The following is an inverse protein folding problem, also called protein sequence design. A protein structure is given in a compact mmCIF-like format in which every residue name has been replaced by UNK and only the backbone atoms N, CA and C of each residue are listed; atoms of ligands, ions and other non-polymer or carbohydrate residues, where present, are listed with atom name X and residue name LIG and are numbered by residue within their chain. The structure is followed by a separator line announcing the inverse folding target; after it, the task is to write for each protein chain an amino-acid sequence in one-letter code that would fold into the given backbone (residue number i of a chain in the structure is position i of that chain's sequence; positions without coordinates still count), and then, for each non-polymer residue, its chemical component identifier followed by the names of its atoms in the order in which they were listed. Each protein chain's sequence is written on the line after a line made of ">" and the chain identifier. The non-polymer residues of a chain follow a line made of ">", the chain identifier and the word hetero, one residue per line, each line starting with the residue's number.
data_IF_008118294424
#
_entry.id   IF_008118294424
#
_cell.length_a   1.000
_cell.length_b   1.000
_cell.length_c   1.000
_cell.angle_alpha   90.00
_cell.angle_beta   90.00
_cell.angle_gamma   90.00
#
_symmetry.space_group_name_H-M   'P 1'
#
loop_
_entity.id
_entity.type
_entity.pdbx_description
1 polymer ?
#
# COMPACT_ATOMS: atom_id res chain seq x y z
N UNK A 1 -23.09 -39.13 -25.17
CA UNK A 1 -22.00 -39.51 -26.06
C UNK A 1 -21.62 -37.79 -26.80
N UNK A 2 -22.10 -37.30 -27.54
CA UNK A 2 -21.78 -35.79 -28.11
C UNK A 2 -21.41 -35.08 -27.35
N UNK A 3 -22.32 -34.76 -26.01
CA UNK A 3 -22.07 -33.89 -24.54
C UNK A 3 -20.60 -34.34 -24.27
N UNK A 4 -20.23 -35.71 -23.82
CA UNK A 4 -18.82 -36.30 -23.16
C UNK A 4 -17.62 -35.37 -23.77
N UNK A 5 -17.87 -35.31 -25.72
CA UNK A 5 -16.82 -35.19 -25.84
C UNK A 5 -16.59 -33.11 -25.85
N UNK A 6 -17.46 -32.70 -25.60
CA UNK A 6 -17.06 -31.10 -25.64
C UNK A 6 -17.09 -30.86 -24.34
N UNK A 7 -17.09 -31.76 -23.04
CA UNK A 7 -16.75 -31.75 -21.63
C UNK A 7 -15.09 -31.66 -21.65
N UNK A 8 -14.88 -32.99 -22.27
CA UNK A 8 -13.39 -33.15 -22.22
C UNK A 8 -12.75 -32.40 -22.89
N UNK A 9 -13.10 -31.69 -23.93
CA UNK A 9 -12.57 -30.41 -24.97
C UNK A 9 -12.40 -29.38 -23.70
N UNK A 10 -13.44 -29.12 -23.34
CA UNK A 10 -13.70 -27.79 -22.12
C UNK A 10 -12.74 -28.01 -21.20
N UNK A 11 -12.35 -29.38 -20.05
CA UNK A 11 -11.39 -29.72 -19.56
C UNK A 11 -9.71 -29.39 -20.55
N UNK A 12 -9.74 -29.68 -21.35
CA UNK A 12 -8.44 -29.36 -21.96
C UNK A 12 -8.00 -28.11 -22.07
N UNK A 13 -9.21 -27.26 -22.53
CA UNK A 13 -8.91 -25.68 -22.55
C UNK A 13 -8.51 -24.82 -21.46
N UNK A 14 -9.48 -25.61 -20.31
CA UNK A 14 -9.04 -25.29 -19.18
C UNK A 14 -7.54 -25.06 -18.66
N UNK A 15 -7.31 -26.15 -18.86
CA UNK A 15 -5.84 -26.71 -18.52
C UNK A 15 -5.05 -25.52 -19.14
N UNK A 16 -5.25 -26.02 -20.39
CA UNK A 16 -3.91 -24.58 -21.45
C UNK A 16 -4.17 -23.34 -21.04
N UNK A 17 -5.37 -22.61 -20.51
CA UNK A 17 -5.64 -21.64 -20.14
C UNK A 17 -5.11 -21.39 -18.78
N UNK A 18 -4.70 -22.32 -17.71
CA UNK A 18 -3.88 -22.26 -16.46
C UNK A 18 -2.44 -22.43 -16.83
N UNK A 19 -2.19 -22.66 -17.55
CA UNK A 19 -0.53 -22.97 -18.27
C UNK A 19 -0.11 -21.57 -18.48
N UNK A 20 -0.75 -20.82 -19.62
CA UNK A 20 -0.91 -19.50 -20.26
C UNK A 20 -0.67 -18.41 -18.89
N UNK A 21 -1.65 -18.77 -17.67
CA UNK A 21 -1.76 -17.71 -16.91
C UNK A 21 -0.47 -17.83 -16.25
N UNK A 22 0.29 -18.87 -16.07
CA UNK A 22 0.91 -19.46 -15.38
C UNK A 22 2.58 -18.88 -16.01
N UNK A 23 2.31 -18.56 -17.41
CA UNK A 23 3.58 -18.00 -18.32
C UNK A 23 3.51 -16.75 -18.07
N UNK A 24 2.04 -16.13 -17.86
CA UNK A 24 1.46 -14.60 -17.48
C UNK A 24 2.26 -14.69 -16.33
N UNK A 25 2.43 -14.83 -15.56
CA UNK A 25 3.16 -14.59 -13.87
C UNK A 25 4.32 -14.71 -13.96
N UNK A 26 4.79 -16.03 -14.64
CA UNK A 26 6.57 -15.83 -14.96
C UNK A 26 6.80 -14.81 -15.41
N UNK A 27 5.86 -14.12 -16.74
CA UNK A 27 6.78 -12.77 -17.14
C UNK A 27 6.82 -11.78 -16.45
N UNK A 28 5.32 -11.34 -15.89
CA UNK A 28 5.36 -9.95 -14.91
C UNK A 28 6.06 -10.32 -13.84
N UNK A 29 6.69 -11.38 -12.86
CA UNK A 29 8.01 -11.60 -12.08
C UNK A 29 9.02 -10.58 -12.41
N UNK A 30 9.59 -11.42 -13.89
CA UNK A 30 10.51 -10.56 -14.67
C UNK A 30 10.58 -9.55 -14.88
N UNK A 31 9.54 -8.69 -15.35
CA UNK A 31 9.44 -7.89 -15.54
C UNK A 31 9.23 -6.42 -14.29
N UNK A 32 8.66 -7.31 -12.81
CA UNK A 32 8.78 -6.67 -11.69
C UNK A 32 10.24 -6.52 -11.06
N UNK A 33 11.01 -7.75 -11.49
CA UNK A 33 12.26 -7.83 -10.98
C UNK A 33 13.03 -6.76 -11.07
N UNK A 34 13.10 -6.84 -12.78
CA UNK A 34 14.09 -6.08 -13.45
C UNK A 34 13.61 -4.54 -13.66
N UNK A 35 12.16 -4.16 -13.27
CA UNK A 35 11.46 -3.10 -13.04
C UNK A 35 11.08 -2.51 -14.39
N UNK A 36 11.07 -3.37 -15.39
CA UNK A 36 10.85 -3.15 -16.77
C UNK A 36 9.53 -2.23 -17.34
N UNK A 37 8.69 -2.24 -16.60
CA UNK A 37 7.83 -1.55 -16.39
C UNK A 37 7.61 -0.18 -16.37
N UNK A 38 8.84 0.67 -15.85
CA UNK A 38 8.94 1.65 -15.67
C UNK A 38 9.68 2.40 -17.27
N UNK A 39 10.36 1.66 -18.52
CA UNK A 39 10.73 1.54 -19.20
C UNK A 39 9.43 2.28 -20.48
N UNK A 40 8.51 1.69 -19.55
CA UNK A 40 7.12 2.18 -20.31
C UNK A 40 6.14 3.16 -19.40
N UNK A 41 7.22 4.40 -18.79
CA UNK A 41 6.04 5.07 -18.00
C UNK A 41 5.18 4.26 -16.83
N UNK A 42 5.18 3.25 -16.57
CA UNK A 42 4.46 2.89 -15.44
C UNK A 42 4.70 3.28 -14.38
N UNK A 43 4.18 3.82 -13.29
CA UNK A 43 5.22 3.72 -11.92
C UNK A 43 4.41 2.97 -11.29
N UNK A 44 4.44 1.55 -11.29
CA UNK A 44 4.06 0.38 -10.73
C UNK A 44 3.84 -0.75 -11.44
N UNK A 45 4.03 -1.87 -11.20
CA UNK A 45 4.09 -2.88 -12.08
C UNK A 45 2.30 -3.24 -12.33
N UNK A 46 1.23 -2.60 -11.41
CA UNK A 46 -0.55 -2.51 -12.15
C UNK A 46 -0.56 -1.76 -12.36
N UNK A 47 -0.08 -0.16 -12.66
CA UNK A 47 -0.38 0.65 -13.74
C UNK A 47 -0.19 -0.06 -14.55
N UNK A 48 1.16 -0.96 -14.97
CA UNK A 48 1.50 -1.35 -16.47
C UNK A 48 0.33 -2.62 -16.98
N UNK A 49 -0.18 -3.53 -16.01
CA UNK A 49 -1.22 -4.43 -16.17
C UNK A 49 -2.27 -3.75 -16.29
N UNK A 50 -2.59 -2.44 -16.24
CA UNK A 50 -4.33 -2.02 -16.43
C UNK A 50 -3.61 -0.99 -18.13
N UNK A 51 -2.21 -0.39 -17.81
CA UNK A 51 -2.18 0.69 -18.58
C UNK A 51 -2.04 0.15 -20.08
N UNK A 52 -1.20 -0.96 -19.85
CA UNK A 52 -0.34 -1.40 -21.30
C UNK A 52 -0.74 -2.99 -21.43
N UNK A 53 -1.33 -3.84 -20.37
CA UNK A 53 -2.02 -5.23 -20.52
C UNK A 53 -3.52 -4.88 -20.20
N UNK A 54 -4.37 -3.88 -20.53
CA UNK A 54 -5.40 -3.65 -20.61
C UNK A 54 -6.46 -4.78 -19.80
N UNK A 55 -6.06 -5.12 -18.30
CA UNK A 55 -6.81 -5.99 -17.18
C UNK A 55 -7.50 -4.67 -16.71
N UNK A 56 -8.75 -5.14 -15.67
CA UNK A 56 -9.15 -4.18 -15.13
C UNK A 56 -8.05 -3.93 -13.67
N UNK A 57 -9.02 -3.74 -13.09
CA UNK A 57 -8.37 -3.72 -11.52
C UNK A 57 -8.25 -4.19 -10.40
N UNK A 58 -9.50 -5.30 -10.89
CA UNK A 58 -9.67 -6.34 -9.45
C UNK A 58 -8.50 -7.60 -10.53
N UNK A 59 -8.58 -7.68 -11.84
CA UNK A 59 -7.89 -8.82 -12.60
C UNK A 59 -5.88 -8.50 -12.40
N UNK A 60 -6.10 -7.21 -12.13
CA UNK A 60 -4.68 -6.91 -12.33
C UNK A 60 -3.93 -6.86 -10.82
N UNK A 61 -4.66 -6.68 -9.71
CA UNK A 61 -4.66 -6.95 -8.28
C UNK A 61 -4.03 -8.32 -8.21
N UNK A 62 -5.21 -9.13 -8.59
CA UNK A 62 -5.26 -10.87 -8.74
C UNK A 62 -3.78 -11.34 -9.03
N UNK A 63 -3.41 -10.48 -10.10
CA UNK A 63 -2.08 -11.57 -10.95
C UNK A 63 -0.91 -10.95 -10.46
N UNK A 64 -1.07 -9.59 -9.59
CA UNK A 64 -0.03 -8.77 -9.10
C UNK A 64 0.35 -9.72 -8.12
N UNK A 65 -0.34 -9.66 -6.70
CA UNK A 65 -0.97 -10.42 -5.21
C UNK A 65 0.06 -11.92 -5.68
N UNK A 66 -0.50 -12.85 -6.69
CA UNK A 66 -0.21 -14.25 -6.86
C UNK A 66 1.43 -14.18 -7.67
N UNK A 67 1.17 -13.12 -8.27
CA UNK A 67 2.91 -13.11 -8.70
C UNK A 67 3.82 -13.09 -7.89
N UNK A 68 3.61 -12.10 -6.68
CA UNK A 68 4.19 -12.15 -5.33
C UNK A 68 4.38 -13.29 -4.82
N UNK A 69 3.69 -14.24 -4.47
CA UNK A 69 3.60 -15.36 -3.76
C UNK A 69 4.66 -16.41 -4.41
N UNK A 70 4.74 -16.12 -6.02
CA UNK A 70 5.21 -17.30 -6.61
C UNK A 70 6.88 -16.81 -6.81
N UNK A 71 7.09 -15.24 -6.78
CA UNK A 71 8.24 -15.75 -6.26
C UNK A 71 8.71 -15.87 -5.03
N UNK A 72 7.88 -16.18 -4.06
CA UNK A 72 8.18 -16.82 -2.84
C UNK A 72 8.57 -18.14 -2.47
N UNK A 73 8.74 -19.05 -4.15
CA UNK A 73 9.58 -20.09 -3.69
C UNK A 73 8.82 -21.09 -3.26
N UNK A 74 7.09 -21.13 -2.64
CA UNK A 74 6.76 -22.08 -2.09
C UNK A 74 5.50 -22.95 -2.72
N UNK A 75 6.01 -23.76 -3.87
CA UNK A 75 6.10 -24.55 -4.69
C UNK A 75 4.34 -24.30 -5.12
N UNK A 76 4.46 -22.84 -5.31
CA UNK A 76 3.03 -22.31 -5.43
C UNK A 76 2.59 -22.76 -7.10
N UNK A 77 3.25 -22.71 -7.82
CA UNK A 77 3.47 -23.41 -9.85
C UNK A 77 2.40 -24.14 -9.89
N UNK A 78 3.35 -25.07 -8.85
CA UNK A 78 2.68 -26.82 -9.38
C UNK A 78 1.50 -26.91 -8.82
N UNK A 79 0.85 -26.33 -7.64
CA UNK A 79 -0.27 -26.59 -7.38
C UNK A 79 -1.41 -25.53 -8.25
N UNK A 80 -0.77 -24.66 -8.81
CA UNK A 80 -1.92 -23.64 -9.58
C UNK A 80 -2.01 -24.75 -11.05
N UNK A 81 -0.59 -24.86 -11.37
CA UNK A 81 -0.74 -25.79 -12.80
C UNK A 81 -2.30 -27.30 -12.47
N UNK A 82 -2.06 -28.15 -11.37
CA UNK A 82 -2.45 -29.24 -10.84
C UNK A 82 -4.02 -28.33 -10.51
N UNK A 83 -4.70 -27.60 -10.59
CA UNK A 83 -5.52 -26.97 -9.68
C UNK A 83 -6.30 -27.26 -8.89
N UNK A 84 -5.16 -27.38 -7.67
CA UNK A 84 -4.97 -27.85 -6.68
C UNK A 84 -5.51 -26.39 -5.62
N UNK A 85 -4.55 -25.00 -6.54
CA UNK A 85 -4.60 -23.94 -5.67
C UNK A 85 -5.16 -22.62 -7.20
N UNK A 86 -6.03 -22.23 -6.92
CA UNK A 86 -6.89 -20.76 -7.69
C UNK A 86 -6.32 -19.68 -7.43
N UNK A 87 -5.90 -19.35 -8.90
CA UNK A 87 -5.30 -18.01 -9.33
C UNK A 87 -5.87 -16.57 -7.88
N UNK A 88 -7.06 -17.26 -7.60
CA UNK A 88 -7.47 -16.20 -6.58
C UNK A 88 -7.34 -16.29 -5.06
N UNK A 89 -6.80 -17.70 -4.87
CA UNK A 89 -6.66 -17.98 -3.61
C UNK A 89 -5.22 -17.54 -2.83
N UNK A 90 -4.39 -17.83 -4.05
CA UNK A 90 -2.81 -17.70 -4.35
C UNK A 90 -2.58 -15.97 -3.79
N UNK A 91 -4.02 -15.00 -4.99
CA UNK A 91 -3.80 -13.42 -4.22
C UNK A 91 -4.05 -13.39 -2.62
N UNK A 92 -5.03 -14.44 -2.60
CA UNK A 92 -5.68 -14.11 -1.32
C UNK A 92 -4.65 -14.23 0.01
N UNK A 93 -4.24 -15.53 -0.24
CA UNK A 93 -3.12 -15.82 0.50
C UNK A 93 -1.97 -14.76 0.67
N UNK A 94 -1.35 -14.22 -0.64
CA UNK A 94 -0.23 -13.61 -0.23
C UNK A 94 -1.21 -11.75 0.19
N UNK A 95 -1.95 -11.73 -0.07
CA UNK A 95 -2.58 -10.22 0.63
C UNK A 95 -2.83 -10.73 2.11
N UNK A 96 -3.01 -11.84 2.52
CA UNK A 96 -3.09 -12.34 4.38
C UNK A 96 -1.21 -12.44 4.53
N UNK A 97 -0.37 -12.57 3.80
CA UNK A 97 0.89 -12.64 4.57
C UNK A 97 1.59 -11.45 4.69
N UNK A 98 1.03 -10.12 3.72
CA UNK A 98 0.99 -9.00 3.71
C UNK A 98 0.53 -8.01 5.48
N UNK A 99 -0.60 -8.41 5.19
CA UNK A 99 -1.55 -8.12 6.22
C UNK A 99 -0.79 -8.81 7.73
N UNK A 100 -0.35 -9.86 7.93
CA UNK A 100 -0.04 -10.62 9.29
C UNK A 100 1.52 -9.86 8.99
N UNK A 101 2.39 -9.89 8.66
CA UNK A 101 3.62 -9.34 8.19
C UNK A 101 4.06 -7.80 9.09
N UNK A 102 2.92 -6.80 8.61
CA UNK A 102 2.79 -5.63 8.89
C UNK A 102 1.82 -5.33 10.44
N UNK A 103 1.36 -6.32 10.80
CA UNK A 103 0.46 -6.61 11.88
C UNK A 103 1.40 -6.38 13.09
N UNK A 104 2.27 -7.63 13.14
CA UNK A 104 2.87 -8.00 13.81
C UNK A 104 4.29 -7.89 14.33
N UNK A 105 4.63 -7.13 12.82
CA UNK A 105 5.96 -6.24 12.26
C UNK A 105 7.19 -7.03 12.34
N UNK A 106 6.88 -8.05 11.82
CA UNK A 106 7.64 -9.50 11.70
C UNK A 106 7.32 -10.70 10.59
N UNK A 107 8.32 -10.84 9.18
CA UNK A 107 7.83 -12.01 9.07
C UNK A 107 7.98 -13.50 9.44
N UNK A 108 6.49 -14.03 8.17
CA UNK A 108 6.28 -14.86 8.66
C UNK A 108 7.14 -15.85 8.14
N UNK A 109 7.85 -17.18 8.89
CA UNK A 109 8.87 -17.79 8.62
C UNK A 109 8.11 -18.98 7.49
N UNK A 110 9.42 -19.14 6.41
CA UNK A 110 9.12 -19.58 5.45
C UNK A 110 7.99 -21.23 5.66
N UNK A 111 8.23 -21.81 6.92
CA UNK A 111 7.46 -23.32 7.15
C UNK A 111 6.31 -22.80 7.68
N UNK A 112 5.98 -21.52 8.47
CA UNK A 112 4.34 -21.13 8.49
C UNK A 112 3.76 -20.35 6.76
N UNK A 113 4.41 -20.54 6.16
CA UNK A 113 3.81 -19.84 4.59
C UNK A 113 3.40 -21.07 4.36
N UNK A 114 4.04 -22.05 4.14
CA UNK A 114 4.01 -23.34 3.31
C UNK A 114 2.70 -23.86 4.23
N UNK A 115 2.87 -23.90 5.47
CA UNK A 115 1.55 -24.94 6.15
C UNK A 115 0.25 -24.10 5.84
N UNK A 116 0.37 -23.13 5.84
CA UNK A 116 -0.82 -21.86 5.46
C UNK A 116 -1.11 -22.34 4.08
N UNK A 117 -0.65 -22.22 3.24
CA UNK A 117 -0.35 -22.90 1.77
C UNK A 117 -1.30 -24.16 1.46
N UNK A 118 -0.75 -25.09 2.40
CA UNK A 118 -1.16 -26.46 2.19
C UNK A 118 -2.61 -26.64 2.47
N UNK A 119 -3.23 -25.86 3.73
CA UNK A 119 -4.30 -25.69 4.21
C UNK A 119 -5.65 -24.80 3.22
N UNK A 120 -4.89 -24.37 2.50
CA UNK A 120 -6.08 -23.76 1.34
C UNK A 120 -5.91 -24.34 0.16
N UNK A 121 -5.08 -25.79 -0.07
CA UNK A 121 -5.39 -26.73 -1.06
C UNK A 121 -7.06 -27.61 -1.35
N UNK A 122 -7.22 -27.02 -2.32
CA UNK A 122 -8.46 -27.77 -2.96
C UNK A 122 -9.60 -26.81 -2.22
N UNK A 123 -9.59 -26.18 -1.45
CA UNK A 123 -10.84 -24.75 -1.24
C UNK A 123 -11.30 -23.87 -2.09
N UNK A 124 -12.58 -23.68 -2.10
CA UNK A 124 -13.21 -22.69 -2.84
C UNK A 124 -12.73 -21.57 -2.40
N UNK A 125 -12.43 -20.23 -3.42
CA UNK A 125 -12.15 -19.05 -3.31
C UNK A 125 -12.98 -18.84 -2.39
N UNK A 126 -14.12 -18.74 -1.53
CA UNK A 126 -15.09 -18.64 -0.31
C UNK A 126 -14.33 -19.27 0.63
N UNK A 127 -14.32 -20.55 0.84
CA UNK A 127 -13.76 -21.09 1.69
C UNK A 127 -12.15 -20.66 2.31
N UNK A 128 -11.22 -20.73 1.48
CA UNK A 128 -10.07 -20.00 1.55
C UNK A 128 -9.95 -18.91 1.70
N UNK A 129 -11.34 -17.68 2.00
CA UNK A 129 -11.29 -16.41 2.19
C UNK A 129 -11.73 -16.14 4.11
N UNK A 130 -12.93 -17.47 4.18
CA UNK A 130 -13.51 -17.79 5.23
C UNK A 130 -12.12 -18.25 6.65
N UNK A 131 -11.29 -19.48 6.14
CA UNK A 131 -10.28 -19.85 6.52
C UNK A 131 -8.78 -18.75 7.05
N UNK A 132 -8.87 -18.00 6.12
CA UNK A 132 -7.94 -17.35 6.40
C UNK A 132 -7.94 -16.01 6.87
N UNK A 133 -9.28 -15.81 6.81
CA UNK A 133 -9.91 -14.32 7.70
C UNK A 133 -10.00 -15.47 9.73
N UNK A 134 -10.02 -16.45 9.81
CA UNK A 134 -10.06 -17.06 11.15
C UNK A 134 -9.01 -17.17 11.38
N UNK A 135 -7.62 -17.29 10.81
CA UNK A 135 -6.37 -16.93 11.33
C UNK A 135 -5.37 -15.72 11.11
N UNK A 136 -5.98 -14.25 11.21
CA UNK A 136 -5.89 -13.56 11.36
C UNK A 136 -5.49 -13.09 12.73
N UNK A 137 -3.94 -12.51 12.73
CA UNK A 137 -3.87 -11.63 14.06
C UNK A 137 -5.13 -10.63 14.60
N UNK A 138 -5.19 -9.60 13.53
CA UNK A 138 -5.84 -8.76 13.90
C UNK A 138 -7.54 -9.05 12.93
N UNK A 139 -8.89 -8.79 13.24
CA UNK A 139 -9.83 -9.12 12.43
C UNK A 139 -10.14 -7.78 11.59
N UNK A 140 -10.48 -8.18 10.68
CA UNK A 140 -10.76 -7.05 9.75
C UNK A 140 -11.48 -6.31 10.09
N UNK A 141 -11.97 -4.85 9.73
CA UNK A 141 -12.76 -3.93 10.03
C UNK A 141 -13.98 -4.43 9.45
N UNK A 142 -14.83 -4.42 10.20
CA UNK A 142 -16.33 -4.52 9.63
C UNK A 142 -16.87 -3.27 8.45
N UNK A 143 -17.23 -3.30 7.09
CA UNK A 143 -17.93 -1.72 7.15
C UNK A 143 -19.12 -2.32 7.22
N UNK A 144 -19.96 -0.88 7.32
CA UNK A 144 -21.42 -1.08 7.05
C UNK A 144 -21.85 0.34 6.24
N UNK A 145 -22.40 0.37 5.01
CA UNK A 145 -22.71 0.86 4.46
C UNK A 145 -23.98 1.42 4.48
N UNK A 146 -24.49 2.66 5.24
CA UNK A 146 -25.12 3.10 5.86
C UNK A 146 -25.17 4.33 5.14
N UNK A 147 -26.80 4.52 4.30
CA UNK A 147 -27.62 5.24 3.77
C UNK A 147 -28.47 6.02 4.37
N UNK A 148 -28.11 7.32 4.97
CA UNK A 148 -28.87 8.52 6.09
C UNK A 148 -29.43 9.46 5.52
N UNK A 149 -30.59 9.89 5.86
CA UNK A 149 -31.16 11.39 5.25
C UNK A 149 -30.28 12.49 5.48
N UNK A 150 -30.73 14.01 5.19
CA UNK A 150 -30.12 15.00 5.46
C UNK A 150 -29.89 15.60 6.68
N UNK A 151 -30.87 15.26 7.32
CA UNK A 151 -30.94 15.58 8.38
C UNK A 151 -29.76 14.98 9.94
N UNK A 152 -29.59 13.94 9.18
CA UNK A 152 -28.97 12.75 10.26
C UNK A 152 -27.13 12.76 9.61
N UNK A 153 -27.17 13.00 8.30
CA UNK A 153 -25.91 13.51 7.47
C UNK A 153 -25.19 14.79 8.09
N UNK A 154 -26.05 15.76 8.28
CA UNK A 154 -25.55 17.46 8.94
C UNK A 154 -25.12 17.45 10.70
N UNK A 155 -25.70 15.90 11.19
CA UNK A 155 -24.96 16.06 13.08
C UNK A 155 -23.93 15.20 12.94
N UNK A 156 -23.62 13.96 11.82
CA UNK A 156 -22.90 13.18 11.43
C UNK A 156 -21.39 14.54 11.36
N UNK A 157 -21.66 15.36 10.42
CA UNK A 157 -20.50 16.17 9.92
C UNK A 157 -20.40 17.16 11.25
N UNK A 158 -21.42 17.47 11.90
CA UNK A 158 -20.77 18.69 13.08
C UNK A 158 -20.15 17.82 13.96
N UNK A 159 -20.21 16.80 14.69
CA UNK A 159 -19.93 15.67 15.56
C UNK A 159 -18.24 15.53 14.41
N UNK A 160 -18.49 15.24 13.56
CA UNK A 160 -16.77 15.05 12.90
C UNK A 160 -16.24 16.40 13.13
N UNK A 161 -16.83 17.61 13.14
CA UNK A 161 -16.10 19.07 13.11
C UNK A 161 -15.71 19.11 14.20
N UNK A 162 -16.46 18.68 15.12
CA UNK A 162 -15.96 19.26 17.06
C UNK A 162 -15.38 18.28 17.50
N UNK A 163 -14.61 16.94 16.88
CA UNK A 163 -13.64 16.75 17.15
C UNK A 163 -12.60 15.82 16.32
N UNK A 164 -12.96 16.84 14.93
CA UNK A 164 -11.60 17.02 14.34
C UNK A 164 -11.03 15.54 13.29
N UNK A 165 -12.52 14.69 13.52
CA UNK A 165 -11.61 13.38 13.05
C UNK A 165 -13.17 13.15 12.48
N UNK A 166 -12.15 12.23 11.07
CA UNK A 166 -13.12 11.35 9.75
C UNK A 166 -13.03 10.43 10.13
N UNK A 167 -12.51 10.00 11.43
CA UNK A 167 -12.81 8.21 11.74
C UNK A 167 -14.41 8.11 12.20
N UNK A 168 -15.06 7.02 11.63
CA UNK A 168 -16.37 6.91 11.75
C UNK A 168 -16.55 6.10 12.73
N UNK A 169 -16.04 5.35 13.20
CA UNK A 169 -15.85 4.20 14.65
C UNK A 169 -16.14 5.55 15.95
N UNK A 170 -15.23 6.15 15.36
CA UNK A 170 -15.13 7.49 16.61
C UNK A 170 -16.58 8.64 17.10
N UNK A 171 -16.99 8.57 15.77
CA UNK A 171 -18.40 9.06 15.54
C UNK A 171 -19.24 9.04 15.60
N UNK A 172 -19.37 7.75 15.12
CA UNK A 172 -20.58 6.48 15.85
C UNK A 172 -20.67 6.36 17.80
N UNK A 173 -19.52 5.87 17.79
CA UNK A 173 -19.50 5.95 19.60
C UNK A 173 -19.47 7.20 20.07
N UNK A 174 -19.16 8.34 19.44
CA UNK A 174 -19.89 9.53 20.41
C UNK A 174 -21.28 10.19 19.96
N UNK A 175 -21.69 9.31 18.95
CA UNK A 175 -23.34 9.60 18.86
C UNK A 175 -23.99 8.32 20.02
N UNK A 176 -23.73 7.43 19.76
CA UNK A 176 -24.16 6.39 20.75
C UNK A 176 -23.77 7.15 22.43
N UNK A 177 -22.70 7.19 22.91
CA UNK A 177 -22.25 7.72 24.01
C UNK A 177 -22.78 9.20 24.14
N UNK A 178 -23.52 9.80 23.25
CA UNK A 178 -24.19 10.92 23.08
C UNK A 178 -26.05 10.78 23.66
N UNK A 179 -26.11 9.49 22.33
CA UNK A 179 -27.91 8.65 23.15
C UNK A 179 -28.15 8.28 24.47
N UNK A 180 -26.88 7.46 25.03
CA UNK A 180 -26.85 6.52 26.41
C UNK A 180 -26.60 8.17 27.31
N UNK A 181 -25.81 9.12 26.91
CA UNK A 181 -25.84 10.74 27.91
C UNK A 181 -27.27 10.86 28.13
N UNK A 182 -27.33 10.77 27.11
CA UNK A 182 -29.66 11.52 26.73
C UNK A 182 -30.48 10.44 27.52
N UNK A 183 -30.18 9.83 27.52
CA UNK A 183 -30.94 8.85 28.29
C UNK A 183 -30.58 8.61 29.85
N UNK A 184 -29.45 8.71 29.84
CA UNK A 184 -28.88 8.53 31.56
C UNK A 184 -29.17 10.06 32.20
N UNK A 185 -29.44 10.91 31.70
CA UNK A 185 -29.50 12.43 31.79
C UNK A 185 -31.00 12.72 31.48
N UNK A 186 -31.73 11.74 30.93
CA UNK A 186 -33.18 11.80 30.33
C UNK A 186 -33.82 11.31 32.65
N UNK A 187 -33.41 10.10 32.56
CA UNK A 187 -33.47 9.01 33.89
C UNK A 187 -33.07 10.54 35.21
N UNK A 188 -31.92 10.77 35.19
CA UNK A 188 -30.88 11.45 35.81
C UNK A 188 -31.99 13.09 35.97
N UNK A 189 -32.72 13.60 34.50
CA UNK A 189 -33.45 15.16 34.90
C UNK A 189 -35.02 14.51 35.51
N UNK A 190 -35.02 13.21 35.24
CA UNK A 190 -36.03 13.09 35.82
C UNK A 190 -35.87 13.15 37.29
N UNK A 191 -34.79 12.34 37.72
CA UNK A 191 -34.33 12.57 39.17
C UNK A 191 -33.84 13.55 39.48
N UNK A 192 -32.96 14.40 39.10
CA UNK A 192 -33.23 15.83 39.24
C UNK A 192 -34.44 16.88 38.85
N UNK A 193 -35.40 16.14 38.76
CA UNK A 193 -36.63 17.26 38.73
C UNK A 193 -37.50 17.01 40.18
N UNK A 194 -36.64 15.72 40.49
CA UNK A 194 -37.49 14.99 41.90
C UNK A 194 -36.77 16.14 42.76
N UNK A 195 -35.33 16.09 42.41
CA UNK A 195 -34.24 16.66 43.66
C UNK A 195 -34.12 18.04 43.89
N UNK A 196 -34.41 18.68 42.36
CA UNK A 196 -34.53 20.35 42.58
C UNK A 196 -35.83 20.59 43.20
N UNK A 197 -36.99 19.72 42.93
CA UNK A 197 -37.90 20.12 43.98
C UNK A 197 -38.00 20.08 45.43
N UNK A 198 -36.49 19.30 45.54
CA UNK A 198 -35.77 19.44 47.12
C UNK A 198 -34.65 20.39 47.69
N UNK A 199 -34.38 20.83 46.80
CA UNK A 199 -33.16 21.61 46.63
C UNK A 199 -33.31 23.21 46.12
N UNK A 200 -34.18 23.38 45.50
CA UNK A 200 -34.64 24.95 45.09
C UNK A 200 -34.28 25.91 47.03
N UNK A 201 -34.88 24.54 47.90
CA UNK A 201 -34.64 25.00 49.61
C UNK A 201 -32.76 25.56 49.24
N UNK A 202 -31.69 25.14 49.05
CA UNK A 202 -30.31 25.24 49.56
C UNK A 202 -29.43 25.66 48.21
N UNK A 203 -29.82 27.19 48.09
CA UNK A 203 -28.88 28.26 47.20
C UNK A 203 -27.45 28.28 47.88
N UNK A 204 -26.51 28.26 46.68
CA UNK A 204 -25.40 29.38 46.73
C UNK A 204 -23.70 28.53 47.36
N UNK A 205 -22.78 28.34 45.71
CA UNK A 205 -21.91 29.88 46.26
C UNK A 205 -20.76 28.48 45.26
N UNK A 206 -20.23 29.14 44.35
CA UNK A 206 -18.77 30.11 43.49
C UNK A 206 -17.74 28.84 43.42
N UNK A 207 -17.07 29.26 41.91
CA UNK A 207 -16.31 28.89 41.59
C UNK A 207 -14.41 29.64 41.74
N UNK A 208 -13.81 29.63 40.93
CA UNK A 208 -12.69 28.36 40.06
C UNK A 208 -11.28 28.54 40.11
N UNK A 209 -10.64 28.34 39.24
CA UNK A 209 -9.17 28.39 38.34
C UNK A 209 -7.86 27.80 38.75
N UNK A 210 -6.64 27.51 37.74
CA UNK A 210 -6.32 27.85 36.53
C UNK A 210 -5.20 27.41 36.21
N UNK A 211 -4.76 27.46 35.17
CA UNK A 211 -3.50 26.54 34.28
C UNK A 211 -1.82 27.12 34.48
N UNK A 212 -0.82 26.83 33.96
CA UNK A 212 0.44 27.01 33.57
C UNK A 212 0.38 27.29 32.19
N UNK A 213 1.46 27.94 31.74
CA UNK A 213 2.26 28.25 30.13
C UNK A 213 4.09 27.84 29.85
N UNK A 214 4.26 27.64 28.28
CA UNK A 214 5.05 27.22 27.46
C UNK A 214 6.50 27.56 27.86
N UNK A 215 7.74 27.49 27.00
CA UNK A 215 9.10 27.70 26.70
C UNK A 215 9.11 27.36 25.17
N UNK A 216 9.85 28.33 24.58
CA UNK A 216 10.74 27.99 23.26
C UNK A 216 12.43 27.52 23.05
N UNK A 217 13.00 27.48 21.92
CA UNK A 217 14.29 27.01 21.85
C UNK A 217 15.53 27.60 21.11
N UNK A 218 16.33 26.90 20.70
CA UNK A 218 17.60 28.22 19.76
C UNK A 218 18.38 26.94 18.45
N UNK A 219 19.51 27.77 17.53
CA UNK A 219 19.34 27.02 16.48
C UNK A 219 21.01 27.05 15.94
N UNK A 220 21.57 26.05 14.66
CA UNK A 220 22.75 25.34 14.76
C UNK A 220 23.07 26.41 13.56
N UNK A 221 24.29 25.98 13.27
CA UNK A 221 25.89 25.94 12.40
C UNK A 221 26.20 24.97 11.79
N UNK A 222 26.68 24.99 10.81
CA UNK A 222 27.58 24.40 9.59
C UNK A 222 28.76 24.08 9.38
N UNK A 223 29.21 23.13 8.36
CA UNK A 223 30.80 22.75 8.47
C UNK A 223 31.17 22.59 7.28
N UNK A 224 32.69 22.35 6.82
CA UNK A 224 32.98 22.14 5.17
C UNK A 224 33.82 21.17 4.47
N UNK A 225 33.92 21.04 2.97
CA UNK A 225 34.19 19.84 2.48
C UNK A 225 35.77 19.27 1.99
N UNK A 226 35.19 17.64 2.15
CA UNK A 226 36.65 17.22 1.41
C UNK A 226 36.08 16.47 -0.28
N UNK A 227 37.19 16.18 -1.20
CA UNK A 227 36.76 15.38 -2.20
C UNK A 227 35.57 14.11 -2.60
N UNK A 228 34.42 14.61 -2.39
CA UNK A 228 33.79 13.44 -2.47
C UNK A 228 32.97 12.82 -3.50
N UNK A 229 31.85 12.22 -3.79
CA UNK A 229 30.80 11.85 -4.32
C UNK A 229 29.81 13.07 -4.95
N UNK A 230 30.14 14.08 -3.86
CA UNK A 230 29.35 15.47 -4.00
C UNK A 230 29.57 15.93 -5.80
N UNK A 231 28.51 15.88 -5.82
CA UNK A 231 28.21 16.20 -7.13
C UNK A 231 28.25 17.80 -6.99
N UNK A 232 29.06 18.86 -7.88
CA UNK A 232 29.37 20.61 -7.40
C UNK A 232 27.68 21.05 -7.52
N UNK A 233 27.78 22.08 -6.91
CA UNK A 233 26.66 22.85 -6.63
C UNK A 233 26.33 23.27 -8.27
N UNK A 234 27.18 24.08 -8.59
CA UNK A 234 27.14 24.45 -9.81
C UNK A 234 26.42 23.55 -11.10
N UNK A 235 27.33 22.30 -11.13
CA UNK A 235 26.84 21.32 -12.01
C UNK A 235 25.10 21.08 -11.71
N UNK A 236 24.93 20.79 -10.52
CA UNK A 236 23.32 20.49 -9.92
C UNK A 236 22.40 21.60 -9.87
N UNK A 237 23.16 23.02 -9.81
CA UNK A 237 22.35 23.84 -10.84
C UNK A 237 22.28 24.01 -12.19
N UNK A 238 22.86 23.68 -12.71
CA UNK A 238 22.88 23.03 -14.48
C UNK A 238 21.92 22.71 -14.83
N UNK A 239 22.32 20.92 -14.29
CA UNK A 239 21.27 19.93 -14.40
C UNK A 239 19.75 20.61 -14.30
N UNK A 240 19.61 20.84 -13.07
CA UNK A 240 18.21 21.19 -12.69
C UNK A 240 17.75 22.46 -13.57
N UNK A 241 17.99 23.39 -14.10
CA UNK A 241 17.87 24.67 -15.22
C UNK A 241 17.38 23.93 -16.17
N UNK A 242 18.50 22.67 -16.71
CA UNK A 242 18.01 21.64 -17.80
C UNK A 242 16.48 20.82 -17.55
N UNK A 243 16.54 20.30 -16.43
CA UNK A 243 15.61 19.69 -15.88
C UNK A 243 14.40 20.23 -16.32
N UNK A 244 14.41 21.25 -16.01
CA UNK A 244 12.86 22.09 -15.53
C UNK A 244 12.16 21.27 -14.35
N UNK A 245 13.11 21.63 -13.01
CA UNK A 245 12.33 20.26 -12.20
C UNK A 245 11.88 19.42 -12.34
N UNK A 246 11.62 18.47 -13.37
CA UNK A 246 11.19 17.24 -13.46
C UNK A 246 12.02 16.63 -14.10
N UNK A 247 11.70 15.21 -14.00
CA UNK A 247 12.62 13.77 -13.85
C UNK A 247 12.61 14.09 -15.56
N UNK A 248 14.26 13.73 -15.72
CA UNK A 248 14.75 13.44 -17.27
C UNK A 248 14.64 12.09 -17.97
N UNK A 249 13.65 10.88 -17.26
CA UNK A 249 13.68 9.93 -18.06
C UNK A 249 12.47 10.01 -19.29
N UNK A 250 13.16 9.81 -20.23
CA UNK A 250 11.94 9.40 -21.28
C UNK A 250 11.43 7.82 -21.70
N UNK A 251 10.08 7.68 -21.74
CA UNK A 251 10.10 6.43 -22.13
C UNK A 251 10.19 5.95 -23.58
N UNK A 252 10.80 4.64 -23.78
CA UNK A 252 11.16 4.34 -24.47
C UNK A 252 9.60 3.41 -25.62
N UNK A 253 8.61 3.64 -25.62
CA UNK A 253 6.82 3.60 -25.87
C UNK A 253 6.80 5.18 -26.84
N UNK A 254 6.80 6.00 -26.40
CA UNK A 254 6.16 7.61 -26.93
C UNK A 254 7.65 8.36 -26.91
N UNK A 255 8.65 8.64 -25.83
CA UNK A 255 10.00 9.47 -25.96
C UNK A 255 9.40 10.47 -24.44
N UNK A 256 7.94 10.06 -24.30
CA UNK A 256 7.61 11.22 -22.92
C UNK A 256 8.25 11.08 -21.88
N UNK A 257 8.40 12.83 -21.25
CA UNK A 257 9.03 12.80 -20.03
C UNK A 257 7.97 12.47 -19.23
N UNK A 258 8.72 11.72 -18.30
CA UNK A 258 7.95 10.87 -16.67
C UNK A 258 7.92 12.40 -16.19
N UNK A 259 6.46 12.17 -15.87
CA UNK A 259 5.86 13.74 -15.34
C UNK A 259 6.29 13.63 -13.63
N UNK A 260 6.96 13.01 -13.32
CA UNK A 260 7.45 13.49 -11.82
C UNK A 260 8.15 14.90 -11.54
N UNK A 261 7.92 15.45 -10.42
CA UNK A 261 8.60 16.86 -10.50
C UNK A 261 8.81 16.95 -8.61
N UNK A 262 8.89 15.69 -7.82
CA UNK A 262 9.16 16.04 -6.41
C UNK A 262 10.17 14.78 -6.17
N UNK A 263 10.66 14.84 -5.05
CA UNK A 263 11.51 13.20 -5.09
C UNK A 263 12.49 13.15 -5.43
N UNK A 264 13.17 14.37 -6.47
CA UNK A 264 13.89 14.31 -7.62
C UNK A 264 15.59 13.95 -7.38
N UNK A 265 16.44 13.41 -8.00
CA UNK A 265 17.97 12.58 -6.82
C UNK A 265 18.50 12.89 -8.26
N UNK A 266 19.61 13.61 -8.06
CA UNK A 266 20.55 13.79 -9.03
C UNK A 266 21.61 12.12 -8.95
N UNK A 267 21.62 11.55 -10.14
CA UNK A 267 22.17 10.39 -10.25
C UNK A 267 23.21 10.76 -11.42
N UNK A 268 24.59 9.96 -11.40
CA UNK A 268 25.12 9.60 -12.78
C UNK A 268 24.56 8.64 -13.36
N UNK A 269 24.98 9.18 -14.89
CA UNK A 269 24.81 7.86 -16.12
C UNK A 269 25.74 7.40 -16.33
N UNK A 270 26.72 7.04 -16.08
CA UNK A 270 27.57 6.04 -15.35
C UNK A 270 28.20 6.50 -14.38
N UNK A 271 27.69 5.49 -13.29
CA UNK A 271 28.37 5.78 -11.75
C UNK A 271 29.67 5.78 -11.40
N UNK A 272 29.83 6.25 -10.31
CA UNK A 272 31.18 7.12 -9.98
C UNK A 272 31.55 5.55 -9.39
N UNK A 273 31.35 4.71 -9.08
CA UNK A 273 32.10 3.21 -8.83
C UNK A 273 32.61 2.86 -10.56
N UNK A 274 32.14 3.18 -10.89
CA UNK A 274 33.02 2.40 -12.51
C UNK A 274 33.33 3.97 -13.29
N UNK A 275 34.11 4.75 -12.72
CA UNK A 275 34.93 5.50 -12.72
C UNK A 275 33.89 7.02 -13.75
N UNK A 276 32.78 7.08 -13.48
CA UNK A 276 32.06 8.18 -13.97
C UNK A 276 32.31 9.34 -13.37
N UNK A 277 32.30 10.62 -14.00
CA UNK A 277 32.60 11.88 -13.52
C UNK A 277 31.47 12.57 -13.18
N UNK A 278 32.05 13.83 -12.71
CA UNK A 278 30.93 14.80 -11.94
C UNK A 278 30.62 16.04 -13.27
N UNK A 279 30.36 15.44 -14.42
CA UNK A 279 30.45 16.43 -15.32
C UNK A 279 29.11 16.55 -15.57
N UNK A 280 28.47 17.93 -16.39
CA UNK A 280 26.67 17.43 -16.62
C UNK A 280 26.75 16.69 -17.45
N UNK A 281 27.42 16.54 -18.40
CA UNK A 281 26.49 15.86 -19.25
C UNK A 281 26.40 14.15 -19.07
N UNK A 282 27.32 13.94 -17.46
CA UNK A 282 27.10 12.84 -16.63
C UNK A 282 26.38 12.43 -15.87
N UNK A 283 25.44 13.52 -15.67
CA UNK A 283 24.70 13.63 -14.34
C UNK A 283 22.97 13.83 -14.99
N UNK A 284 22.17 13.52 -14.29
CA UNK A 284 20.76 13.78 -14.92
C UNK A 284 20.22 13.57 -13.43
N UNK A 285 18.57 14.59 -13.83
CA UNK A 285 17.66 14.42 -12.37
C UNK A 285 17.11 13.48 -12.61
N UNK A 286 16.77 12.50 -11.69
CA UNK A 286 16.05 11.25 -12.29
C UNK A 286 15.02 11.12 -10.54
N UNK A 287 13.83 10.62 -10.81
CA UNK A 287 12.80 10.17 -9.73
C UNK A 287 13.64 8.66 -9.15
N UNK A 288 13.15 8.63 -7.81
CA UNK A 288 13.71 7.36 -7.34
C UNK A 288 13.48 6.14 -8.19
N UNK A 289 12.48 5.81 -8.78
CA UNK A 289 12.32 4.70 -9.41
C UNK A 289 12.92 4.81 -10.58
N UNK A 290 13.35 5.66 -11.49
CA UNK A 290 13.85 5.62 -12.62
C UNK A 290 15.80 5.31 -11.85
N UNK A 291 15.79 6.25 -11.28
CA UNK A 291 17.58 6.15 -10.27
C UNK A 291 17.84 4.56 -10.11
N UNK A 292 16.81 3.79 -9.49
CA UNK A 292 16.70 2.35 -9.38
C UNK A 292 16.74 1.73 -10.74
N UNK A 293 16.00 2.11 -11.86
CA UNK A 293 15.61 1.01 -12.91
C UNK A 293 17.04 1.57 -13.98
N UNK A 294 17.60 2.42 -13.78
CA UNK A 294 19.56 2.97 -14.53
C UNK A 294 20.35 1.93 -13.15
N UNK A 295 19.89 1.97 -12.18
CA UNK A 295 21.05 1.53 -11.56
C UNK A 295 20.86 -0.72 -11.59
N UNK A 296 19.74 -0.71 -12.02
CA UNK A 296 19.79 -2.00 -12.67
C UNK A 296 19.98 -2.63 -13.67
N UNK A 297 19.74 -1.51 -14.66
CA UNK A 297 20.53 -1.36 -16.08
C UNK A 297 22.00 -1.98 -16.52
N UNK A 298 22.51 -0.77 -14.86
CA UNK A 298 24.10 -1.34 -14.75
C UNK A 298 24.91 -2.41 -14.08
N UNK A 299 24.11 -2.48 -12.95
CA UNK A 299 24.60 -3.39 -11.75
C UNK A 299 23.64 -4.48 -12.01
N UNK A 300 22.77 -4.84 -12.52
CA UNK A 300 21.67 -6.01 -12.36
C UNK A 300 20.65 -5.73 -11.61
N UNK A 301 19.43 -6.43 -11.48
CA UNK A 301 18.24 -6.57 -10.76
C UNK A 301 18.91 -7.10 -9.26
N UNK A 302 19.14 -8.44 -9.26
CA UNK A 302 19.79 -9.24 -8.08
C UNK A 302 20.46 -8.05 -7.01
N UNK A 303 21.38 -7.42 -7.58
CA UNK A 303 22.51 -6.65 -6.11
C UNK A 303 21.50 -5.95 -6.11
N UNK A 304 21.15 -4.70 -7.19
CA UNK A 304 19.80 -3.66 -6.44
C UNK A 304 19.23 -4.27 -5.59
N UNK A 305 18.10 -5.37 -5.60
CA UNK A 305 16.97 -5.47 -5.03
C UNK A 305 17.57 -6.15 -3.75
N UNK A 306 18.52 -6.66 -3.74
CA UNK A 306 19.39 -6.86 -2.23
C UNK A 306 19.65 -5.71 -1.08
N UNK A 307 19.91 -4.25 -1.83
CA UNK A 307 20.07 -3.41 -1.15
C UNK A 307 18.72 -2.56 -0.96
N UNK A 308 17.78 -2.79 -1.69
CA UNK A 308 16.38 -1.92 -1.73
C UNK A 308 15.51 -2.82 -0.45
N UNK A 309 15.63 -4.13 -0.10
CA UNK A 309 15.28 -4.91 0.76
C UNK A 309 15.85 -5.03 2.44
N UNK A 310 16.84 -4.63 2.43
CA UNK A 310 18.04 -4.27 3.36
C UNK A 310 17.50 -2.71 4.28
N UNK A 311 16.78 -1.93 3.92
CA UNK A 311 16.54 -0.14 4.10
C UNK A 311 14.93 -0.34 4.72
N UNK A 312 14.34 -1.43 5.10
CA UNK A 312 12.59 -1.73 5.76
C UNK A 312 13.05 -2.42 7.10
#
# INVERSE_FOLDING_TARGET
>A
MKHSKLVEETILHVKKEQQFTLLVLKNLQKIDHEKIFLDYNCQSLFAFCTDILKYNDSEASVRVSAMRLLGQNLGVSDKIESGQLTLSSAAMIQLFFVAEEKENNQQLTFQKKLQIIEEMQGKSARATQEALNAKRSNPRPKTYNLVVNEEAYTKIEHISHEMGTKDQSKILNKLCDEHDEVSSLKEELLRCQQLLAKARTELSKKAPAKQPTDVEPIPVATVPESKSRFIPTEVKRAVLLRAEGQCEHRSHVNGDRCKMKNSLEFEHCKPYSIDGSNDEDNIKLLCRDYKVREAIKVFGAQKINSYLHKRT
#
